data_IF_313950328804
#
_entry.id   IF_313950328804
#
_cell.length_a   1.000
_cell.length_b   1.000
_cell.length_c   1.000
_cell.angle_alpha   90.00
_cell.angle_beta   90.00
_cell.angle_gamma   90.00
#
_symmetry.space_group_name_H-M   'P 1'
#
loop_
_entity.id
_entity.type
_entity.pdbx_description
1 polymer ?
#
# COMPACT_ATOMS: atom_id res chain seq x y z
N UNK A 1 -13.78 5.21 -40.29
CA UNK A 1 -13.04 3.69 -40.08
C UNK A 1 -13.05 3.73 -38.35
N UNK A 2 -13.52 1.95 -38.96
CA UNK A 2 -13.58 1.16 -37.70
C UNK A 2 -12.22 0.97 -36.75
N UNK A 3 -12.12 1.50 -36.12
CA UNK A 3 -10.91 0.41 -35.26
C UNK A 3 -11.34 -1.34 -34.76
N UNK A 4 -10.60 -1.98 -35.58
CA UNK A 4 -11.10 -3.61 -34.73
C UNK A 4 -9.94 -3.57 -33.40
N UNK A 5 -10.33 -3.82 -32.51
CA UNK A 5 -9.81 -4.88 -31.58
C UNK A 5 -8.89 -6.02 -31.88
N UNK A 6 -7.92 -5.77 -32.25
CA UNK A 6 -6.90 -7.49 -32.20
C UNK A 6 -6.62 -7.37 -30.58
N UNK A 7 -6.73 -8.77 -30.07
CA UNK A 7 -6.63 -9.33 -28.98
C UNK A 7 -5.67 -10.05 -29.53
N UNK A 8 -4.13 -9.28 -29.60
CA UNK A 8 -2.78 -10.08 -29.29
C UNK A 8 -1.61 -8.85 -28.66
N UNK A 9 -1.62 -8.29 -27.58
CA UNK A 9 -0.51 -7.63 -26.77
C UNK A 9 -0.16 -8.12 -25.57
N UNK A 10 1.17 -8.06 -25.35
CA UNK A 10 1.60 -8.55 -24.11
C UNK A 10 1.00 -8.32 -22.66
N UNK A 11 0.16 -9.29 -21.74
CA UNK A 11 -0.22 -8.74 -20.76
C UNK A 11 0.88 -8.04 -20.05
N UNK A 12 1.04 -6.87 -19.38
CA UNK A 12 2.15 -6.04 -18.56
C UNK A 12 2.50 -7.16 -17.69
N UNK A 13 3.24 -7.85 -17.45
CA UNK A 13 3.23 -8.77 -15.77
C UNK A 13 3.48 -7.80 -15.29
N UNK A 14 2.37 -7.21 -14.15
CA UNK A 14 2.62 -6.70 -12.97
C UNK A 14 3.42 -7.30 -12.18
N UNK A 15 5.13 -7.05 -12.30
CA UNK A 15 5.82 -7.44 -11.02
C UNK A 15 4.98 -7.43 -9.96
N UNK A 16 4.29 -7.67 -9.02
CA UNK A 16 4.30 -7.62 -7.77
C UNK A 16 4.89 -7.68 -6.99
N UNK A 17 4.93 -6.07 -5.99
CA UNK A 17 6.33 -5.85 -5.23
C UNK A 17 6.09 -7.36 -4.22
N UNK A 18 7.69 -7.60 -4.12
CA UNK A 18 7.59 -8.45 -2.78
C UNK A 18 6.95 -8.19 -1.84
N UNK A 19 6.52 -9.74 -1.41
CA UNK A 19 5.65 -9.66 0.33
C UNK A 19 6.65 -9.24 1.19
N UNK A 20 7.24 -8.35 2.20
CA UNK A 20 7.81 -8.71 3.34
C UNK A 20 7.22 -9.88 4.38
N UNK A 21 8.59 -10.14 5.21
CA UNK A 21 8.07 -11.21 5.85
C UNK A 21 7.01 -10.32 7.10
N UNK A 22 6.40 -9.36 6.86
CA UNK A 22 5.14 -8.64 7.72
C UNK A 22 4.34 -9.46 7.59
N UNK A 23 3.89 -10.01 8.41
CA UNK A 23 2.27 -10.52 8.75
C UNK A 23 1.06 -10.01 9.63
N UNK A 24 0.03 -9.79 9.54
CA UNK A 24 -0.52 -9.40 10.16
C UNK A 24 -0.63 -9.66 12.10
N UNK A 25 -0.59 -10.70 12.18
CA UNK A 25 -0.40 -11.55 13.07
C UNK A 25 0.92 -11.00 14.03
N UNK A 26 2.00 -10.77 13.59
CA UNK A 26 3.11 -10.25 14.04
C UNK A 26 2.68 -8.95 14.30
N UNK A 27 2.38 -7.94 13.32
CA UNK A 27 2.13 -7.12 13.67
C UNK A 27 1.08 -6.58 14.55
N UNK A 28 0.02 -6.94 14.75
CA UNK A 28 -1.02 -6.59 15.84
C UNK A 28 -0.42 -7.42 17.33
N UNK A 29 0.37 -8.12 17.27
CA UNK A 29 0.76 -8.97 18.84
C UNK A 29 1.83 -7.86 19.35
N UNK A 30 1.71 -6.86 18.54
CA UNK A 30 3.04 -5.73 19.11
C UNK A 30 2.62 -4.39 18.39
N UNK A 31 1.67 -4.41 18.94
CA UNK A 31 0.45 -2.72 18.61
C UNK A 31 2.21 -1.50 18.45
N UNK A 32 3.13 -1.65 19.19
CA UNK A 32 3.71 -0.45 19.35
C UNK A 32 5.53 -1.61 19.10
N UNK A 33 5.78 -2.07 18.60
CA UNK A 33 6.93 -2.96 18.51
C UNK A 33 7.33 -2.90 17.12
N UNK A 34 6.62 -3.03 16.56
CA UNK A 34 6.82 -2.76 14.88
C UNK A 34 6.33 -1.36 14.26
N UNK A 35 7.69 -0.23 13.98
CA UNK A 35 7.66 1.08 13.52
C UNK A 35 7.33 1.21 12.26
N UNK A 36 6.70 2.10 11.21
CA UNK A 36 6.47 2.21 10.07
C UNK A 36 8.06 2.15 9.58
N UNK A 37 8.98 3.21 10.31
CA UNK A 37 10.57 3.14 10.27
C UNK A 37 11.05 2.43 10.21
N UNK A 38 11.07 1.11 10.20
CA UNK A 38 12.16 -0.02 10.70
C UNK A 38 11.65 -1.04 9.65
N UNK A 39 10.59 -0.70 8.63
CA UNK A 39 10.18 -1.73 7.50
C UNK A 39 11.24 -1.33 6.58
N UNK A 40 11.27 -2.21 5.62
CA UNK A 40 11.94 -2.51 4.44
C UNK A 40 11.03 -1.62 3.49
N UNK A 41 11.38 -0.50 2.49
CA UNK A 41 10.27 -0.17 1.82
C UNK A 41 11.26 -0.06 0.44
N UNK A 42 10.51 -0.86 -0.91
CA UNK A 42 11.09 -0.36 -2.18
C UNK A 42 10.71 0.72 -2.98
N UNK A 43 11.58 1.05 -4.23
CA UNK A 43 10.65 2.25 -4.80
C UNK A 43 9.34 1.50 -5.28
N UNK A 44 9.05 2.38 -5.60
CA UNK A 44 7.23 2.73 -6.59
C UNK A 44 7.58 2.81 -7.49
N UNK A 45 6.29 2.92 -8.40
CA UNK A 45 5.97 2.99 -9.48
C UNK A 45 5.66 4.61 -9.79
N UNK A 46 5.16 5.31 -8.49
CA UNK A 46 4.59 6.60 -8.80
C UNK A 46 6.01 7.53 -9.15
N UNK A 47 7.68 6.84 -9.04
CA UNK A 47 8.40 7.49 -9.19
C UNK A 47 9.33 7.92 -7.88
N UNK A 48 10.13 9.38 -8.35
CA UNK A 48 10.79 9.55 -7.32
C UNK A 48 10.74 10.10 -6.31
N UNK A 49 10.91 9.62 -4.91
CA UNK A 49 9.99 10.01 -3.50
C UNK A 49 9.11 9.39 -3.11
N UNK A 50 8.86 8.53 -3.84
CA UNK A 50 7.79 6.94 -3.99
C UNK A 50 8.18 5.98 -3.75
N UNK A 51 7.56 5.55 -2.49
CA UNK A 51 8.29 4.17 -2.21
C UNK A 51 7.23 3.34 -1.14
N UNK A 52 7.77 1.55 -0.99
CA UNK A 52 6.21 1.01 -0.94
C UNK A 52 6.66 -0.33 -0.15
N UNK A 53 5.57 -0.65 0.90
CA UNK A 53 5.82 -1.33 1.34
C UNK A 53 4.65 -2.76 1.54
N UNK A 54 4.57 -4.13 1.41
CA UNK A 54 3.45 -4.56 1.41
C UNK A 54 3.39 -5.88 2.72
N UNK A 55 2.17 -5.61 3.30
CA UNK A 55 2.21 -6.59 4.47
C UNK A 55 0.94 -7.74 3.70
N UNK A 56 1.16 -9.07 4.42
CA UNK A 56 0.35 -9.77 4.36
C UNK A 56 -0.68 -10.10 5.23
N UNK A 57 -1.81 -10.12 5.02
CA UNK A 57 -3.29 -10.41 5.68
C UNK A 57 -3.31 -11.75 5.99
N UNK A 58 -3.06 -13.11 5.45
CA UNK A 58 -3.15 -14.15 5.93
C UNK A 58 -4.57 -14.78 4.70
N UNK A 59 -5.19 -15.71 5.04
CA UNK A 59 -6.29 -16.36 4.07
C UNK A 59 -7.39 -15.28 3.83
N UNK A 60 -7.74 -15.51 2.20
CA UNK A 60 -8.75 -14.25 1.95
C UNK A 60 -9.84 -15.22 2.42
N UNK A 61 -10.71 -13.77 3.24
CA UNK A 61 -12.27 -14.67 3.93
C UNK A 61 -13.20 -14.50 2.95
N UNK A 62 -12.95 -14.38 1.40
CA UNK A 62 -13.85 -14.60 0.47
C UNK A 62 -13.37 -15.92 -0.34
N UNK A 63 -12.48 -16.49 -0.09
CA UNK A 63 -11.73 -17.74 -0.53
C UNK A 63 -11.48 -17.76 -2.00
N UNK A 64 -11.50 -17.00 -2.79
CA UNK A 64 -11.25 -16.27 -4.15
C UNK A 64 -9.82 -17.08 -4.93
N UNK A 65 -8.41 -16.85 -3.92
CA UNK A 65 -7.52 -17.53 -4.32
C UNK A 65 -6.80 -18.12 -3.26
N UNK A 66 -7.41 -19.66 -3.11
CA UNK A 66 -6.51 -20.96 -2.30
C UNK A 66 -5.09 -20.47 -2.45
N UNK A 67 -4.55 -20.69 -1.37
CA UNK A 67 -3.31 -20.40 -1.16
C UNK A 67 -2.93 -19.23 -1.83
N UNK A 68 -3.29 -18.59 -1.76
CA UNK A 68 -2.92 -17.24 -2.05
C UNK A 68 -3.21 -16.12 -0.71
N UNK A 69 -2.46 -15.38 -0.30
CA UNK A 69 -2.56 -14.70 0.94
C UNK A 69 -3.52 -13.07 0.35
N UNK A 70 -4.13 -12.94 0.84
CA UNK A 70 -4.53 -11.10 0.39
C UNK A 70 -3.64 -10.09 1.50
N UNK A 71 -3.16 -9.30 0.97
CA UNK A 71 -1.94 -8.33 1.27
C UNK A 71 -2.61 -6.62 1.04
N UNK A 72 -2.28 -6.09 2.28
CA UNK A 72 -2.04 -4.74 1.88
C UNK A 72 -1.21 -3.86 1.75
N UNK A 73 -0.62 -2.81 0.93
CA UNK A 73 0.53 -2.06 0.34
C UNK A 73 0.49 -0.76 1.15
N UNK A 74 1.37 -0.01 1.69
CA UNK A 74 1.73 1.22 2.02
C UNK A 74 1.87 1.75 1.20
N UNK A 75 2.05 3.17 0.93
CA UNK A 75 3.03 3.78 -0.09
C UNK A 75 3.26 5.40 0.64
N UNK A 76 4.67 5.03 0.90
CA UNK A 76 5.10 6.45 1.42
C UNK A 76 5.90 7.02 0.39
N UNK A 77 5.53 8.76 0.50
CA UNK A 77 6.33 10.23 0.42
C UNK A 77 7.13 10.43 1.00
N UNK A 78 8.59 9.99 0.32
CA UNK A 78 10.08 10.22 1.24
C UNK A 78 10.76 11.79 -0.18
N UNK A 79 10.33 12.75 -0.10
CA UNK A 79 11.41 13.62 -0.85
C UNK A 79 13.03 13.07 -1.07
N UNK A 80 13.59 13.35 -1.80
CA UNK A 80 15.04 12.84 -2.06
C UNK A 80 15.26 13.92 -2.16
N UNK A 81 16.76 14.42 -1.74
CA UNK A 81 17.66 15.41 -2.49
C UNK A 81 18.35 16.02 -1.29
N UNK A 82 19.08 17.40 -1.47
CA UNK A 82 19.56 18.33 -0.50
C UNK A 82 18.62 19.14 0.52
N UNK A 83 17.51 19.41 0.17
CA UNK A 83 16.44 19.95 0.98
C UNK A 83 15.45 18.73 1.70
N UNK A 84 15.50 17.04 1.74
CA UNK A 84 15.16 16.13 2.70
C UNK A 84 15.91 16.29 3.47
N UNK A 85 14.92 16.33 4.94
CA UNK A 85 15.06 16.33 6.16
C UNK A 85 15.84 14.97 6.55
N UNK A 86 16.30 15.04 7.59
CA UNK A 86 16.49 13.43 8.16
C UNK A 86 15.86 13.15 8.23
N UNK A 87 15.76 11.39 8.40
CA UNK A 87 14.83 10.44 8.54
C UNK A 87 14.65 10.47 10.09
N UNK A 88 14.70 11.26 11.07
CA UNK A 88 14.34 11.25 12.34
C UNK A 88 13.37 12.76 12.43
N UNK A 89 14.06 13.66 11.44
CA UNK A 89 12.98 14.63 11.60
C UNK A 89 11.11 14.56 10.40
N UNK A 90 11.58 13.60 9.59
CA UNK A 90 10.09 13.22 8.95
C UNK A 90 9.79 12.00 10.03
N UNK A 91 10.23 10.94 10.59
CA UNK A 91 9.44 10.27 11.71
C UNK A 91 9.21 11.03 12.90
N UNK A 92 9.48 11.77 12.75
CA UNK A 92 8.93 13.04 14.48
C UNK A 92 7.66 14.23 13.88
N UNK A 93 7.03 13.87 12.33
CA UNK A 93 5.69 14.18 11.69
C UNK A 93 5.31 13.69 12.16
N UNK A 94 3.41 14.26 11.95
CA UNK A 94 2.44 14.04 12.43
C UNK A 94 2.06 12.52 11.15
N UNK A 95 1.71 11.32 11.52
CA UNK A 95 1.35 10.72 10.40
C UNK A 95 -0.09 11.11 9.63
N UNK A 96 0.09 10.87 8.49
CA UNK A 96 -1.33 11.14 7.80
C UNK A 96 -1.55 9.80 6.94
N UNK A 97 -2.62 8.93 6.80
CA UNK A 97 -2.80 8.26 5.95
C UNK A 97 -4.30 8.18 5.33
N UNK A 98 -3.77 8.16 3.67
CA UNK A 98 -4.47 8.50 2.68
C UNK A 98 -5.21 7.34 1.99
N UNK A 99 -6.60 6.93 2.45
CA UNK A 99 -7.17 5.93 2.04
C UNK A 99 -8.33 6.15 0.90
N UNK A 100 -7.99 5.29 -0.30
CA UNK A 100 -8.58 5.03 -1.47
C UNK A 100 -9.86 5.00 -1.41
N UNK A 101 -10.47 5.55 -2.68
CA UNK A 101 -12.35 5.31 -2.76
C UNK A 101 -12.17 3.42 -3.64
N UNK A 102 -13.54 3.58 -3.31
CA UNK A 102 -14.28 2.44 -4.09
C UNK A 102 -13.80 2.45 -6.19
N UNK A 103 -13.39 0.78 -6.19
CA UNK A 103 -12.50 0.85 -7.37
C UNK A 103 -11.34 1.85 -7.93
N UNK A 104 -10.89 2.49 -6.71
CA UNK A 104 -9.10 3.23 -6.68
C UNK A 104 -8.36 2.35 -6.11
N UNK A 105 -7.17 3.01 -5.97
CA UNK A 105 -5.79 2.38 -5.40
C UNK A 105 -4.96 4.07 -5.12
N UNK A 106 -4.08 4.02 -4.50
CA UNK A 106 -2.92 5.41 -3.77
C UNK A 106 -2.19 5.56 -5.07
N UNK A 107 -2.89 6.94 -5.96
CA UNK A 107 -2.29 7.23 -6.94
C UNK A 107 -1.94 9.27 -6.91
N UNK A 108 -2.36 9.61 -5.71
CA UNK A 108 -2.64 10.73 -5.81
C UNK A 108 -1.72 11.55 -5.32
N UNK A 109 -0.60 11.86 -6.17
CA UNK A 109 0.85 12.27 -5.56
C UNK A 109 0.69 13.66 -5.16
N UNK A 110 0.09 14.86 -5.99
CA UNK A 110 0.33 16.26 -5.82
C UNK A 110 -1.14 15.90 -4.41
N UNK A 111 -1.75 15.30 -4.35
CA UNK A 111 -2.25 15.32 -2.24
C UNK A 111 -1.05 15.26 -1.23
N UNK A 112 -0.39 14.21 -1.61
CA UNK A 112 0.91 13.55 -1.03
C UNK A 112 1.88 14.63 -1.08
N UNK A 113 2.56 14.92 -1.67
CA UNK A 113 3.02 16.29 -2.15
C UNK A 113 2.36 17.71 -1.08
N UNK A 114 1.47 17.80 -1.25
CA UNK A 114 0.73 19.04 -0.67
C UNK A 114 1.28 19.14 0.76
N UNK A 115 0.27 18.13 1.33
CA UNK A 115 0.34 17.64 2.93
C UNK A 115 1.85 17.80 3.45
N UNK A 116 2.59 17.11 2.50
CA UNK A 116 4.12 16.87 3.01
C UNK A 116 4.49 18.49 2.86
N UNK A 117 4.61 18.82 2.43
CA UNK A 117 5.06 20.50 2.47
C UNK A 117 4.09 21.38 3.93
N UNK A 118 2.97 20.67 3.88
CA UNK A 118 2.52 21.29 5.10
C UNK A 118 2.79 20.56 6.80
N UNK A 119 4.18 19.48 6.64
CA UNK A 119 4.53 19.17 7.56
C UNK A 119 4.49 17.88 7.92
N UNK A 120 3.52 17.38 7.42
CA UNK A 120 2.76 15.80 7.14
C UNK A 120 3.92 14.27 7.05
N UNK A 121 4.36 13.30 7.67
CA UNK A 121 4.56 12.29 6.97
C UNK A 121 3.49 11.50 6.41
N UNK A 122 3.41 11.74 4.90
CA UNK A 122 2.30 11.29 4.13
C UNK A 122 2.43 9.53 3.83
N UNK A 123 1.42 8.63 4.01
CA UNK A 123 1.52 7.27 3.22
C UNK A 123 -0.13 7.64 2.78
N UNK A 124 -0.17 6.37 1.78
CA UNK A 124 -1.52 5.81 0.70
C UNK A 124 -1.44 4.83 1.04
N UNK A 125 -2.78 3.97 1.38
CA UNK A 125 -2.36 2.05 1.18
C UNK A 125 -3.31 1.78 0.12
N UNK A 126 -3.02 0.95 -0.05
CA UNK A 126 -3.86 -0.10 -1.14
C UNK A 126 -4.48 -1.13 -0.78
N UNK A 127 -5.80 -0.86 -0.17
CA UNK A 127 -6.84 -2.47 0.49
C UNK A 127 -6.56 -3.25 0.07
N UNK A 128 -6.54 -4.53 0.47
CA UNK A 128 -6.65 -6.15 -0.45
C UNK A 128 -7.13 -6.37 -1.27
N UNK A 129 -7.36 -6.76 -2.70
CA UNK A 129 -7.04 -6.77 -4.17
C UNK A 129 -7.12 -5.29 -4.57
N UNK A 130 -6.97 -4.42 -3.94
CA UNK A 130 -6.64 -3.15 -5.09
C UNK A 130 -5.45 -2.89 -5.41
N UNK A 131 -5.06 -2.07 -6.63
CA UNK A 131 -3.92 -1.18 -6.68
C UNK A 131 -2.67 -2.66 -6.67
N UNK A 132 -1.45 -2.06 -6.11
CA UNK A 132 -0.38 -3.05 -5.80
C UNK A 132 -0.63 -4.10 -4.70
N UNK A 133 -1.87 -4.42 -4.13
CA UNK A 133 -2.27 -5.51 -3.35
C UNK A 133 -2.95 -6.31 -3.92
N UNK A 134 -3.16 -6.36 -5.32
CA UNK A 134 -4.05 -7.49 -5.78
C UNK A 134 -3.03 -8.77 -6.34
N UNK A 135 -3.51 -9.79 -6.27
CA UNK A 135 -3.16 -10.92 -6.53
C UNK A 135 -3.94 -11.81 -7.65
N UNK A 136 -2.95 -12.87 -8.42
CA UNK A 136 -3.78 -13.64 -9.46
C UNK A 136 -4.98 -14.15 -8.80
N UNK A 137 -6.01 -14.13 -9.43
CA UNK A 137 -7.17 -14.99 -9.00
C UNK A 137 -8.40 -14.52 -8.25
N UNK A 138 -7.78 -13.18 -7.69
CA UNK A 138 -8.74 -12.37 -7.09
C UNK A 138 -9.75 -11.47 -7.89
N UNK A 139 -10.76 -11.60 -7.79
CA UNK A 139 -11.65 -10.33 -8.35
C UNK A 139 -11.18 -8.83 -7.79
N UNK A 140 -10.78 -8.11 -8.87
CA UNK A 140 -10.76 -6.35 -8.02
C UNK A 140 -11.78 -5.91 -7.45
N UNK A 141 -10.79 -5.64 -6.44
CA UNK A 141 -11.97 -4.72 -5.45
C UNK A 141 -13.05 -5.11 -4.51
N UNK A 142 -13.01 -6.66 -4.62
CA UNK A 142 -14.28 -6.89 -4.41
C UNK A 142 -13.58 -7.39 -3.09
N UNK A 143 -15.05 -7.16 -1.69
CA UNK A 143 -15.25 -7.93 -0.72
C UNK A 143 -16.36 -8.32 -0.32
N UNK A 144 -16.81 -9.29 0.64
CA UNK A 144 -18.34 -9.32 0.86
C UNK A 144 -18.66 -8.32 1.75
N UNK A 145 -17.51 -7.68 3.02
CA UNK A 145 -18.09 -6.87 3.63
C UNK A 145 -17.35 -5.88 3.52
N UNK A 146 -17.65 -4.62 4.14
CA UNK A 146 -16.37 -3.26 3.78
C UNK A 146 -15.43 -3.63 5.73
N UNK A 147 -16.20 -4.39 6.74
CA UNK A 147 -15.79 -4.62 7.76
C UNK A 147 -14.38 -5.33 7.72
N UNK A 148 -14.02 -6.32 6.67
CA UNK A 148 -13.00 -6.43 6.47
C UNK A 148 -11.31 -5.93 6.50
N UNK A 149 -12.39 -5.01 5.70
CA UNK A 149 -10.71 -3.64 6.03
C UNK A 149 -10.33 -2.97 7.43
N UNK A 150 -11.34 -3.72 8.28
CA UNK A 150 -10.62 -3.32 9.96
C UNK A 150 -9.26 -3.86 10.05
N UNK A 151 -9.25 -5.01 9.89
CA UNK A 151 -7.88 -5.62 9.56
C UNK A 151 -6.18 -4.97 8.43
N UNK A 152 -6.81 -4.98 7.35
CA UNK A 152 -6.37 -3.53 6.78
C UNK A 152 -5.70 -2.15 7.17
N UNK A 153 -6.88 -1.39 7.97
CA UNK A 153 -6.44 -0.35 8.56
C UNK A 153 -5.96 -0.56 9.52
N UNK A 154 -6.26 -1.49 10.22
CA UNK A 154 -5.63 -2.23 11.76
C UNK A 154 -4.06 -1.91 11.57
N UNK A 155 -3.42 -2.62 10.59
CA UNK A 155 -2.29 -2.51 10.48
C UNK A 155 -1.60 -1.58 9.62
N UNK A 156 -2.09 -1.04 9.06
CA UNK A 156 -1.80 0.56 8.72
C UNK A 156 -1.56 1.55 10.12
N UNK A 157 -2.86 1.54 10.98
CA UNK A 157 -2.43 2.66 11.76
C UNK A 157 -1.43 1.93 13.30
N UNK A 158 -1.70 0.46 13.13
CA UNK A 158 -0.44 0.26 14.31
C UNK A 158 0.98 -0.26 13.99
N UNK A 159 1.24 0.48 12.67
CA UNK A 159 2.78 0.62 11.85
C UNK A 159 3.14 2.17 12.33
N UNK A 160 2.30 2.91 11.85
CA UNK A 160 2.22 4.47 11.51
C UNK A 160 2.28 4.82 13.05
N UNK A 161 1.36 4.17 14.20
CA UNK A 161 1.43 4.82 15.81
C UNK A 161 2.56 4.47 16.26
#
# INVERSE_FOLDING_TARGET
MTCHVHHRGPFCRVAWPPVTDLNLASVLSQPMGTSIHDLDFVPDLLGEGYEQTTVELGDDPDGEAPGTPVVTTLVGYRPSGEDAGSDAAYAGRPAMLLVHGMTDFFFQTHVAEHFDALGYAVYGIDLRKCGRSHRPGQTWHHVTSQAIYDEDLSVALSLLG
#
